data_IF_483637288662
#
_entry.id   IF_483637288662
#
_cell.length_a   1.000
_cell.length_b   1.000
_cell.length_c   1.000
_cell.angle_alpha   90.00
_cell.angle_beta   90.00
_cell.angle_gamma   90.00
#
_symmetry.space_group_name_H-M   'P 1'
#
loop_
_entity.id
_entity.type
_entity.pdbx_description
1 polymer ?
#
# COMPACT_ATOMS: atom_id res chain seq x y z
N UNK A 1 8.53 -4.32 -20.34
CA UNK A 1 8.94 -3.44 -21.15
C UNK A 1 8.60 -2.33 -20.60
N UNK A 2 9.62 -1.32 -20.20
CA UNK A 2 8.94 0.10 -19.62
C UNK A 2 8.90 0.59 -21.04
N UNK A 3 7.81 1.66 -20.35
CA UNK A 3 7.44 3.29 -21.01
C UNK A 3 8.21 4.54 -20.72
N UNK A 4 8.59 5.27 -21.02
CA UNK A 4 9.38 6.25 -21.13
C UNK A 4 8.85 7.47 -20.93
N UNK A 5 8.23 8.74 -20.77
CA UNK A 5 7.58 9.93 -20.86
C UNK A 5 8.34 10.89 -20.56
N UNK A 6 8.90 11.85 -21.78
CA UNK A 6 9.74 12.91 -21.10
C UNK A 6 8.37 13.63 -20.59
N UNK A 7 8.57 14.55 -19.37
CA UNK A 7 7.93 15.18 -18.54
C UNK A 7 8.27 16.88 -18.81
N UNK A 8 9.95 16.98 -18.58
CA UNK A 8 10.19 18.71 -18.98
C UNK A 8 11.63 18.64 -19.39
N UNK A 9 12.08 19.56 -19.89
CA UNK A 9 13.36 20.00 -19.70
C UNK A 9 13.38 21.24 -19.61
N UNK A 10 14.90 21.86 -19.19
CA UNK A 10 15.21 23.43 -18.86
C UNK A 10 16.27 23.82 -19.93
N UNK A 11 15.77 25.08 -20.44
CA UNK A 11 16.13 25.63 -21.53
C UNK A 11 17.59 25.76 -21.91
N UNK A 12 18.44 25.43 -20.57
CA UNK A 12 19.71 25.31 -20.51
C UNK A 12 20.28 23.69 -20.92
N UNK A 13 19.51 23.00 -20.88
CA UNK A 13 19.68 21.43 -20.90
C UNK A 13 20.18 20.93 -19.82
N UNK A 14 20.13 21.38 -18.71
CA UNK A 14 20.66 21.28 -17.83
C UNK A 14 19.76 20.14 -16.53
N UNK A 15 18.80 20.33 -17.01
CA UNK A 15 17.59 19.51 -15.92
C UNK A 15 16.97 18.78 -17.22
N UNK A 16 16.83 17.19 -16.77
CA UNK A 16 15.31 16.80 -17.71
C UNK A 16 15.04 15.92 -16.41
N UNK A 17 13.58 15.79 -16.67
CA UNK A 17 12.69 15.28 -16.13
C UNK A 17 11.69 13.97 -16.71
N UNK A 18 11.33 12.74 -16.58
CA UNK A 18 11.06 12.00 -17.04
C UNK A 18 10.42 11.12 -16.26
N UNK A 19 8.40 10.05 -16.78
CA UNK A 19 7.90 9.54 -16.09
C UNK A 19 8.51 7.91 -16.66
N UNK A 20 8.99 6.98 -15.68
CA UNK A 20 9.50 5.54 -16.18
C UNK A 20 7.84 5.01 -15.26
N UNK A 21 7.30 3.95 -16.39
CA UNK A 21 5.75 2.85 -16.30
C UNK A 21 6.27 2.29 -16.66
N UNK A 22 5.63 0.85 -16.08
CA UNK A 22 5.34 -0.65 -17.07
C UNK A 22 4.73 -0.32 -17.70
N UNK A 23 4.57 -0.94 -19.07
CA UNK A 23 3.41 -1.09 -19.95
C UNK A 23 2.22 -1.79 -19.91
N UNK A 24 2.31 -2.41 -18.55
CA UNK A 24 1.32 -3.81 -18.29
C UNK A 24 0.97 -2.98 -17.12
N UNK A 25 0.85 -1.49 -16.39
CA UNK A 25 1.25 -1.05 -15.25
C UNK A 25 1.54 -2.13 -13.96
N UNK A 26 2.37 -3.20 -14.05
CA UNK A 26 2.79 -3.70 -12.77
C UNK A 26 2.85 -2.82 -11.30
N UNK A 27 3.28 -1.59 -11.58
CA UNK A 27 3.43 -0.88 -10.43
C UNK A 27 3.35 0.50 -10.75
N UNK A 28 3.14 1.10 -10.20
CA UNK A 28 2.90 2.77 -9.81
C UNK A 28 4.12 3.53 -10.50
N UNK A 29 3.99 4.69 -11.82
CA UNK A 29 5.11 5.20 -12.66
C UNK A 29 6.54 6.55 -11.64
N UNK A 30 6.94 6.52 -11.72
CA UNK A 30 8.42 6.73 -11.26
C UNK A 30 8.62 8.23 -11.68
N UNK A 31 9.02 9.25 -11.60
CA UNK A 31 9.70 10.41 -11.97
C UNK A 31 10.99 10.26 -11.57
N UNK A 32 11.99 10.65 -13.07
CA UNK A 32 13.06 10.65 -12.69
C UNK A 32 13.35 12.10 -13.51
N UNK A 33 14.27 12.44 -12.28
CA UNK A 33 14.65 14.09 -12.64
C UNK A 33 16.51 13.83 -12.42
N UNK A 34 17.16 14.44 -13.56
CA UNK A 34 18.39 14.38 -14.16
C UNK A 34 19.26 15.92 -14.13
N UNK A 35 20.30 16.13 -13.33
CA UNK A 35 20.70 17.21 -13.43
C UNK A 35 22.19 17.45 -13.75
N UNK A 36 22.73 18.56 -13.93
CA UNK A 36 24.09 19.02 -14.79
C UNK A 36 24.21 20.58 -14.08
N UNK A 37 24.80 20.63 -12.83
CA UNK A 37 25.28 21.95 -12.49
C UNK A 37 25.76 22.58 -12.90
N UNK A 38 26.47 24.18 -13.37
CA UNK A 38 27.55 24.63 -13.52
C UNK A 38 28.47 24.41 -12.85
N UNK A 39 29.65 24.27 -13.53
CA UNK A 39 30.81 23.67 -12.99
C UNK A 39 31.29 25.19 -12.50
N UNK A 40 31.24 26.44 -13.38
CA UNK A 40 31.86 27.93 -12.75
C UNK A 40 31.20 28.29 -11.49
N UNK A 41 32.10 28.83 -10.49
CA UNK A 41 31.58 28.88 -9.04
C UNK A 41 30.49 30.20 -8.94
N UNK A 42 30.48 31.03 -10.14
CA UNK A 42 29.52 32.05 -10.03
C UNK A 42 27.79 31.60 -10.54
N UNK A 43 27.88 30.97 -11.77
CA UNK A 43 27.00 30.03 -12.05
C UNK A 43 26.43 28.92 -11.51
N UNK A 44 27.54 28.28 -10.72
CA UNK A 44 27.08 27.34 -9.57
C UNK A 44 26.01 28.49 -8.57
N UNK A 45 26.27 29.15 -7.66
CA UNK A 45 25.72 29.48 -6.89
C UNK A 45 24.48 30.42 -7.45
N UNK A 46 24.26 30.81 -8.55
CA UNK A 46 23.12 31.53 -9.37
C UNK A 46 22.42 30.65 -9.26
N UNK A 47 22.61 29.64 -10.64
CA UNK A 47 21.38 28.42 -10.43
C UNK A 47 20.88 27.81 -9.35
N UNK A 48 22.09 27.50 -8.32
CA UNK A 48 21.75 26.54 -6.96
C UNK A 48 21.07 27.55 -6.07
N UNK A 49 21.08 28.97 -6.29
CA UNK A 49 20.14 29.74 -5.54
C UNK A 49 18.70 30.20 -6.38
N UNK A 50 18.48 29.66 -7.62
CA UNK A 50 17.36 30.03 -7.94
C UNK A 50 16.02 28.81 -7.72
N UNK A 51 17.17 27.36 -8.21
CA UNK A 51 16.68 26.41 -8.46
C UNK A 51 15.08 26.15 -7.06
N UNK A 52 15.03 26.30 -5.89
CA UNK A 52 13.60 25.69 -5.33
C UNK A 52 12.48 26.84 -5.56
N UNK A 53 12.81 27.84 -5.96
CA UNK A 53 11.77 28.87 -6.76
C UNK A 53 11.69 28.66 -7.88
N UNK A 54 12.61 28.06 -8.81
CA UNK A 54 12.46 27.94 -10.45
C UNK A 54 11.61 26.57 -10.75
N UNK A 55 11.76 25.36 -10.12
CA UNK A 55 11.52 24.51 -10.12
C UNK A 55 9.80 24.33 -9.78
N UNK A 56 8.99 23.99 -10.92
CA UNK A 56 7.63 23.75 -10.33
C UNK A 56 7.58 22.36 -9.44
N UNK A 57 8.63 22.39 -8.56
CA UNK A 57 8.33 20.57 -7.74
C UNK A 57 7.17 20.55 -6.92
N UNK A 58 6.86 22.22 -6.22
CA UNK A 58 5.43 21.90 -5.75
C UNK A 58 4.21 21.62 -6.87
N UNK A 59 4.19 21.21 -7.75
CA UNK A 59 3.30 20.74 -9.17
C UNK A 59 4.02 18.84 -9.30
N UNK A 60 5.24 18.61 -9.32
CA UNK A 60 5.99 17.38 -9.65
C UNK A 60 6.63 16.66 -8.62
N UNK A 61 6.79 17.21 -7.49
CA UNK A 61 7.00 16.29 -6.23
C UNK A 61 5.97 15.23 -5.81
N UNK A 62 5.73 14.44 -6.53
CA UNK A 62 4.88 13.45 -6.11
C UNK A 62 5.94 12.62 -5.14
N UNK A 63 5.46 11.71 -4.25
CA UNK A 63 6.13 10.55 -4.02
C UNK A 63 6.48 9.59 -5.05
N UNK A 64 7.67 8.77 -4.73
CA UNK A 64 8.03 7.69 -6.08
C UNK A 64 9.06 8.92 -7.07
N UNK A 65 9.58 9.44 -6.66
CA UNK A 65 11.16 10.23 -7.57
C UNK A 65 11.97 10.32 -7.11
N UNK A 66 12.70 10.09 -8.01
CA UNK A 66 14.00 9.79 -8.08
C UNK A 66 15.24 11.24 -8.83
N UNK A 67 16.12 11.96 -7.94
CA UNK A 67 16.80 12.87 -8.31
C UNK A 67 18.09 12.42 -8.42
N UNK A 68 18.92 12.51 -9.29
CA UNK A 68 20.26 11.56 -10.28
C UNK A 68 20.88 13.52 -11.36
N UNK A 69 22.23 13.33 -10.71
CA UNK A 69 23.38 14.04 -11.99
C UNK A 69 24.49 14.49 -11.26
N UNK A 70 24.97 15.09 -11.40
CA UNK A 70 26.48 15.64 -11.70
C UNK A 70 26.32 16.80 -10.76
N UNK A 71 26.58 17.51 -9.50
CA UNK A 71 25.80 18.40 -8.56
C UNK A 71 26.97 19.46 -8.14
N UNK A 72 28.12 19.15 -9.13
CA UNK A 72 29.18 20.11 -9.65
C UNK A 72 30.02 20.76 -7.64
N UNK A 73 28.89 19.66 -7.23
CA UNK A 73 29.63 20.25 -5.35
C UNK A 73 28.97 18.98 -4.78
N UNK A 74 29.44 18.85 -3.05
CA UNK A 74 29.22 18.37 -2.54
C UNK A 74 28.06 18.76 -1.34
N UNK A 75 26.61 17.78 -1.39
CA UNK A 75 25.73 18.43 -0.74
C UNK A 75 25.61 17.94 0.81
N UNK A 76 26.48 17.21 0.98
CA UNK A 76 26.78 16.76 2.41
C UNK A 76 27.69 18.13 3.03
N UNK A 77 29.12 18.57 2.63
CA UNK A 77 29.57 19.91 2.92
C UNK A 77 28.96 20.76 3.60
N UNK A 78 29.47 20.67 4.69
CA UNK A 78 29.17 22.23 5.90
C UNK A 78 28.53 23.29 5.47
N UNK A 79 27.79 23.75 5.55
CA UNK A 79 27.45 25.19 5.11
C UNK A 79 28.18 25.92 5.47
N UNK A 80 28.91 26.63 4.34
CA UNK A 80 29.73 27.48 4.34
C UNK A 80 29.19 29.32 3.78
N UNK A 81 28.40 28.77 2.87
CA UNK A 81 27.50 30.01 2.08
C UNK A 81 26.48 30.12 2.10
N UNK A 82 25.92 31.46 3.16
CA UNK A 82 24.67 31.73 3.40
C UNK A 82 23.41 31.69 2.49
N UNK A 83 24.09 32.01 0.74
CA UNK A 83 23.25 32.23 0.07
C UNK A 83 22.29 30.83 -0.40
N UNK A 84 23.36 30.00 -0.04
CA UNK A 84 22.42 28.68 -0.28
C UNK A 84 21.80 27.48 0.39
N UNK A 85 21.56 28.35 1.66
CA UNK A 85 20.82 27.62 2.87
C UNK A 85 19.39 27.07 2.34
N UNK A 86 18.67 27.63 1.79
CA UNK A 86 17.25 27.43 1.04
C UNK A 86 17.28 26.17 -0.07
N UNK A 87 18.57 25.83 -0.72
CA UNK A 87 18.94 24.71 -1.10
C UNK A 87 19.19 23.92 -0.39
N UNK A 88 20.26 23.74 0.09
CA UNK A 88 20.81 22.70 1.33
C UNK A 88 19.08 22.41 1.70
N UNK A 89 18.58 23.57 2.82
CA UNK A 89 17.41 22.68 3.06
C UNK A 89 16.30 22.18 2.63
N UNK A 90 16.04 22.67 1.17
CA UNK A 90 15.38 21.51 0.34
C UNK A 90 15.77 20.42 0.01
N UNK A 91 17.09 20.19 -0.09
CA UNK A 91 17.23 18.69 -0.32
C UNK A 91 17.33 17.82 0.57
N UNK A 92 18.05 18.50 1.77
CA UNK A 92 17.47 17.69 3.09
C UNK A 92 16.16 17.54 3.82
N UNK A 93 15.16 18.48 3.37
CA UNK A 93 13.98 18.12 3.48
C UNK A 93 12.97 16.54 2.33
N UNK A 94 13.13 16.91 1.54
CA UNK A 94 12.59 16.57 0.45
C UNK A 94 13.40 14.73 -0.17
N UNK A 95 14.69 15.27 0.26
CA UNK A 95 15.44 13.70 -0.60
C UNK A 95 16.54 13.50 0.30
N UNK A 96 16.72 11.84 0.17
CA UNK A 96 17.68 10.78 1.01
C UNK A 96 18.36 10.68 -0.17
N UNK A 97 19.53 10.28 0.40
CA UNK A 97 20.61 9.84 -0.28
C UNK A 97 21.25 8.67 -0.11
N UNK A 98 20.87 7.58 -0.14
CA UNK A 98 21.22 6.25 0.18
C UNK A 98 22.29 5.37 -0.05
N UNK A 99 22.93 6.37 -0.86
CA UNK A 99 24.65 5.98 -1.05
C UNK A 99 25.28 6.44 0.21
N UNK A 100 25.29 7.87 0.31
CA UNK A 100 25.66 8.37 1.62
C UNK A 100 25.33 7.44 3.32
N UNK A 101 23.71 7.03 2.98
CA UNK A 101 23.26 6.46 4.35
C UNK A 101 24.08 4.83 4.25
N UNK A 102 24.73 4.57 3.73
CA UNK A 102 25.15 2.93 3.38
C UNK A 102 26.95 3.33 3.86
N UNK A 103 27.17 2.74 5.04
CA UNK A 103 28.43 3.14 6.00
C UNK A 103 29.64 2.01 4.85
N UNK A 104 29.79 1.18 3.78
CA UNK A 104 30.68 1.22 3.06
C UNK A 104 31.14 1.86 1.84
N UNK A 105 29.46 2.87 1.41
CA UNK A 105 29.77 3.83 0.34
C UNK A 105 29.95 5.32 0.36
N UNK A 106 29.54 5.31 2.02
CA UNK A 106 29.52 6.72 2.26
C UNK A 106 31.10 7.68 2.06
N UNK A 107 31.10 9.00 1.49
CA UNK A 107 32.04 9.79 1.40
C UNK A 107 32.81 9.25 0.30
N UNK A 108 32.94 8.07 -0.81
CA UNK A 108 33.29 8.41 -1.83
C UNK A 108 33.81 8.51 -2.65
N UNK A 109 34.64 9.54 -3.12
CA UNK A 109 34.71 10.52 -4.31
C UNK A 109 34.52 9.78 -5.49
N UNK A 110 33.99 10.61 -6.74
CA UNK A 110 33.03 10.15 -7.69
C UNK A 110 33.93 10.86 -8.57
N UNK A 111 34.38 12.39 -8.44
CA UNK A 111 35.07 12.85 -9.67
C UNK A 111 36.96 12.92 -9.06
N UNK A 112 37.47 12.43 -9.91
CA UNK A 112 39.12 12.36 -9.85
C UNK A 112 39.73 12.07 -8.86
N UNK A 113 39.07 11.02 -8.09
CA UNK A 113 38.96 10.43 -6.68
C UNK A 113 39.48 11.52 -5.51
N UNK A 114 39.14 12.61 -6.06
CA UNK A 114 39.39 14.17 -5.31
C UNK A 114 37.86 14.55 -4.69
N UNK A 115 36.62 14.64 -5.44
CA UNK A 115 35.66 15.01 -4.50
C UNK A 115 33.84 14.32 -4.93
N UNK A 116 33.36 14.32 -4.04
CA UNK A 116 31.90 13.35 -4.29
C UNK A 116 31.31 14.42 -5.12
N UNK A 117 30.50 14.54 -5.93
CA UNK A 117 29.99 15.66 -6.69
C UNK A 117 28.52 14.85 -7.49
N UNK A 118 28.40 13.80 -7.39
CA UNK A 118 27.43 12.83 -8.29
C UNK A 118 27.07 12.52 -7.08
N UNK A 119 25.85 12.83 -7.32
CA UNK A 119 24.42 11.75 -6.63
C UNK A 119 23.41 11.28 -7.06
N UNK A 120 22.76 10.44 -5.99
CA UNK A 120 21.65 9.65 -6.47
C UNK A 120 20.81 9.76 -5.51
N UNK A 121 19.94 10.47 -5.30
CA UNK A 121 18.52 10.59 -4.34
C UNK A 121 17.26 10.42 -4.59
N UNK A 122 16.37 9.72 -3.42
CA UNK A 122 15.05 9.44 -3.90
C UNK A 122 14.29 10.20 -2.85
N UNK A 123 13.08 10.54 -3.26
CA UNK A 123 12.01 10.53 -2.07
C UNK A 123 11.86 9.44 -1.13
N UNK A 124 11.43 9.77 0.17
CA UNK A 124 11.69 9.05 1.38
C UNK A 124 10.72 7.31 1.33
N UNK A 125 9.52 7.41 0.90
CA UNK A 125 8.48 6.28 0.34
C UNK A 125 9.29 5.46 -0.29
N UNK A 126 10.50 5.34 -1.36
CA UNK A 126 11.30 4.73 -1.79
C UNK A 126 12.50 3.72 -0.90
N UNK A 127 13.01 4.96 0.39
CA UNK A 127 14.01 4.47 1.12
C UNK A 127 14.48 2.53 1.44
N UNK A 128 13.17 2.02 1.70
CA UNK A 128 12.76 0.14 1.51
C UNK A 128 13.22 -0.43 0.56
N UNK A 129 12.77 0.29 -0.36
CA UNK A 129 12.91 -0.25 -2.53
C UNK A 129 14.23 -0.29 -2.99
N UNK A 130 15.13 0.38 -2.21
CA UNK A 130 16.66 0.63 -2.84
C UNK A 130 17.22 0.00 -2.26
N UNK A 131 18.21 -0.82 -2.65
CA UNK A 131 19.80 -2.15 -2.50
C UNK A 131 20.46 -2.05 -3.57
N UNK A 132 21.94 -2.58 -3.64
CA UNK A 132 22.85 -2.89 -3.76
C UNK A 132 23.43 -1.44 -4.39
N UNK A 133 24.01 -0.72 -3.64
CA UNK A 133 24.70 0.81 -4.31
C UNK A 133 26.09 0.24 -4.62
N UNK A 134 26.48 1.05 -5.70
CA UNK A 134 27.57 0.90 -6.43
C UNK A 134 28.69 2.10 -7.33
N UNK A 135 29.80 2.04 -7.16
CA UNK A 135 30.35 3.28 -7.54
C UNK A 135 31.53 2.51 -8.23
N UNK A 136 31.28 2.77 -9.45
CA UNK A 136 32.47 1.67 -10.33
C UNK A 136 33.13 2.49 -11.23
N UNK A 137 34.33 2.55 -11.54
CA UNK A 137 35.52 3.30 -12.11
C UNK A 137 35.18 3.03 -13.74
N UNK A 138 35.36 4.06 -14.48
CA UNK A 138 34.87 4.20 -15.90
C UNK A 138 36.12 4.69 -16.41
N UNK A 139 36.40 3.28 -17.37
CA UNK A 139 37.70 3.85 -18.17
C UNK A 139 37.56 5.12 -18.52
N UNK A 140 37.95 5.80 -19.09
CA UNK A 140 38.35 7.25 -19.91
C UNK A 140 37.33 8.16 -19.37
N UNK A 141 36.94 8.00 -18.35
CA UNK A 141 35.85 9.34 -17.92
C UNK A 141 36.77 9.79 -16.36
N UNK A 142 36.84 10.95 -16.51
CA UNK A 142 36.66 11.58 -14.56
C UNK A 142 35.93 11.31 -13.46
N UNK A 143 34.85 10.55 -14.18
CA UNK A 143 33.77 10.51 -12.98
C UNK A 143 33.55 9.50 -12.84
N UNK A 144 33.40 8.52 -11.86
CA UNK A 144 32.60 7.32 -11.66
C UNK A 144 30.91 7.24 -11.73
N UNK A 145 30.74 6.15 -11.94
CA UNK A 145 28.99 5.63 -11.95
C UNK A 145 28.64 5.29 -10.73
N UNK A 146 27.79 5.89 -10.63
CA UNK A 146 27.07 5.98 -9.07
C UNK A 146 25.80 4.91 -10.18
N UNK A 147 25.05 3.80 -9.52
CA UNK A 147 24.49 3.06 -9.41
C UNK A 147 23.82 2.51 -8.28
N UNK A 148 22.53 1.96 -8.48
CA UNK A 148 21.78 1.17 -7.01
C UNK A 148 20.18 0.79 -8.11
N UNK A 149 19.75 -0.22 -7.10
CA UNK A 149 19.07 -1.13 -7.65
C UNK A 149 17.58 -0.71 -7.02
N UNK A 150 16.47 -0.59 -7.95
CA UNK A 150 15.22 -0.37 -7.37
C UNK A 150 14.22 -1.34 -7.50
N UNK A 151 13.65 -2.10 -6.55
CA UNK A 151 12.72 -3.25 -6.60
C UNK A 151 11.08 -2.42 -7.06
N UNK A 152 11.06 -3.13 -7.42
CA UNK A 152 9.18 -2.34 -8.28
C UNK A 152 8.20 -2.83 -8.50
N UNK A 153 6.93 -3.32 -7.57
CA UNK A 153 6.27 -3.78 -7.26
C UNK A 153 5.71 -4.09 -6.08
N UNK A 154 4.97 -4.98 -5.66
CA UNK A 154 4.94 -5.94 -4.66
C UNK A 154 4.83 -7.29 -5.32
N UNK A 155 5.39 -8.14 -4.12
CA UNK A 155 5.40 -9.50 -4.78
C UNK A 155 4.08 -9.82 -4.23
N UNK A 156 3.44 -10.76 -5.34
CA UNK A 156 2.05 -11.47 -5.07
C UNK A 156 1.76 -11.72 -3.60
N UNK A 157 1.48 -11.06 -2.85
CA UNK A 157 1.14 -11.37 -1.56
C UNK A 157 -0.55 -11.82 -1.91
N UNK A 158 -0.73 -13.10 -1.52
CA UNK A 158 -1.82 -14.07 -2.06
C UNK A 158 -3.06 -12.95 -1.80
N UNK A 159 -4.04 -14.11 -1.78
CA UNK A 159 -5.87 -12.76 -1.54
C UNK A 159 -5.72 -11.82 -0.82
N UNK A 160 -5.23 -11.28 0.39
CA UNK A 160 -5.03 -11.25 1.32
C UNK A 160 -5.80 -11.45 2.45
N UNK A 161 -6.36 -10.36 3.68
CA UNK A 161 -7.23 -11.25 4.39
C UNK A 161 -9.07 -10.98 3.80
N UNK A 162 -9.30 -12.18 4.23
CA UNK A 162 -10.75 -12.11 3.53
C UNK A 162 -11.66 -11.47 4.43
N UNK A 163 -12.51 -10.72 4.13
CA UNK A 163 -13.67 -9.37 5.32
C UNK A 163 -14.72 -10.08 4.22
N UNK A 164 -15.76 -10.01 4.85
CA UNK A 164 -17.61 -10.80 4.76
C UNK A 164 -18.03 -9.19 4.22
N UNK A 165 -18.87 -9.49 3.18
CA UNK A 165 -19.22 -8.38 2.42
C UNK A 165 -20.76 -8.04 3.35
N UNK A 166 -20.81 -7.13 4.17
CA UNK A 166 -21.89 -6.77 4.98
C UNK A 166 -22.94 -6.72 4.39
N UNK A 167 -22.92 -5.91 3.05
CA UNK A 167 -24.65 -6.00 2.02
C UNK A 167 -24.96 -7.72 1.98
N UNK A 168 -24.49 -8.56 2.14
CA UNK A 168 -25.49 -9.59 2.18
C UNK A 168 -26.15 -9.88 3.17
N UNK A 169 -26.09 -8.97 4.19
CA UNK A 169 -27.29 -9.00 5.47
C UNK A 169 -28.30 -8.71 4.89
N UNK A 170 -28.61 -7.53 3.94
CA UNK A 170 -29.41 -7.57 3.30
C UNK A 170 -30.36 -8.33 2.51
N UNK A 171 -29.75 -9.15 1.63
CA UNK A 171 -30.06 -9.94 0.52
C UNK A 171 -30.96 -11.05 1.80
N UNK A 172 -32.64 -10.94 1.34
CA UNK A 172 -33.60 -12.00 1.86
C UNK A 172 -33.00 -13.79 1.96
N UNK A 173 -32.72 -13.92 0.98
CA UNK A 173 -32.20 -15.12 0.67
C UNK A 173 -31.26 -15.52 1.35
N UNK A 174 -29.80 -14.72 1.41
CA UNK A 174 -28.90 -15.10 2.24
C UNK A 174 -29.15 -15.12 3.89
N UNK A 175 -29.84 -14.31 4.24
CA UNK A 175 -30.75 -14.34 5.90
C UNK A 175 -31.10 -15.76 6.14
N UNK A 176 -32.20 -16.33 5.07
CA UNK A 176 -32.52 -17.49 5.56
C UNK A 176 -31.79 -18.64 4.97
N UNK A 177 -30.72 -18.51 4.62
CA UNK A 177 -29.82 -19.72 4.20
C UNK A 177 -28.87 -19.58 5.34
N UNK A 178 -28.34 -18.80 5.52
CA UNK A 178 -27.11 -18.51 7.17
C UNK A 178 -28.29 -18.95 8.07
N UNK A 179 -29.76 -18.37 8.19
CA UNK A 179 -30.46 -19.63 9.34
C UNK A 179 -30.45 -20.45 9.25
N UNK A 180 -30.54 -21.55 8.26
CA UNK A 180 -30.67 -22.97 7.70
C UNK A 180 -29.15 -22.92 8.15
N UNK A 181 -28.05 -22.62 7.79
CA UNK A 181 -26.83 -23.22 8.33
C UNK A 181 -26.43 -22.84 10.05
N UNK A 182 -27.23 -22.13 10.45
CA UNK A 182 -26.73 -22.10 11.59
C UNK A 182 -27.75 -23.50 12.38
N UNK A 183 -28.72 -23.43 12.51
CA UNK A 183 -29.73 -24.75 12.73
C UNK A 183 -29.01 -25.49 12.83
N UNK A 184 -28.49 -25.89 11.60
CA UNK A 184 -27.64 -27.20 10.98
C UNK A 184 -26.70 -27.33 11.71
N UNK A 185 -25.66 -26.48 12.61
CA UNK A 185 -24.11 -26.71 13.30
C UNK A 185 -24.07 -27.99 13.61
N UNK A 186 -25.13 -28.35 14.91
CA UNK A 186 -24.88 -29.49 15.36
C UNK A 186 -24.45 -30.62 14.71
N UNK A 187 -24.77 -30.97 13.22
CA UNK A 187 -24.99 -31.56 12.00
C UNK A 187 -23.42 -32.01 11.47
N UNK A 188 -23.07 -31.27 11.93
CA UNK A 188 -21.62 -31.05 10.76
C UNK A 188 -20.09 -30.57 12.02
N UNK A 189 -20.57 -29.50 13.12
CA UNK A 189 -19.57 -29.66 14.16
C UNK A 189 -19.18 -30.87 14.39
N UNK A 190 -17.92 -31.08 15.33
CA UNK A 190 -17.61 -32.90 15.48
C UNK A 190 -17.44 -32.16 17.36
N UNK A 191 -17.71 -33.31 18.08
CA UNK A 191 -17.75 -32.96 19.52
C UNK A 191 -16.16 -32.93 19.99
N UNK A 192 -16.12 -31.99 20.17
CA UNK A 192 -14.61 -31.34 20.80
C UNK A 192 -15.31 -29.94 21.56
N UNK A 193 -13.82 -29.38 22.36
CA UNK A 193 -13.77 -28.50 23.51
C UNK A 193 -13.64 -27.59 22.87
N UNK A 194 -15.05 -26.44 23.52
CA UNK A 194 -16.05 -25.26 23.16
C UNK A 194 -14.84 -24.00 22.45
N UNK A 195 -13.67 -23.45 22.51
CA UNK A 195 -13.02 -22.91 22.04
C UNK A 195 -12.70 -23.28 20.71
N UNK A 196 -12.30 -24.56 20.77
CA UNK A 196 -12.10 -25.77 19.14
C UNK A 196 -13.03 -25.36 17.97
N UNK A 197 -14.15 -25.71 19.27
CA UNK A 197 -15.19 -25.80 18.05
C UNK A 197 -15.93 -24.11 17.43
N UNK A 198 -15.84 -23.17 18.28
CA UNK A 198 -15.94 -22.14 17.21
C UNK A 198 -15.02 -21.67 16.55
N UNK A 199 -13.57 -22.34 16.76
CA UNK A 199 -12.81 -21.91 15.31
C UNK A 199 -13.18 -22.81 13.87
N UNK A 200 -13.91 -24.16 14.28
CA UNK A 200 -14.13 -24.49 13.27
C UNK A 200 -15.55 -24.37 12.97
N UNK A 201 -16.45 -23.79 13.87
CA UNK A 201 -17.40 -23.27 12.86
C UNK A 201 -17.36 -21.97 12.13
N UNK A 202 -16.49 -20.89 12.41
CA UNK A 202 -15.91 -19.75 11.62
C UNK A 202 -15.73 -20.04 10.85
N UNK A 203 -14.78 -21.17 10.89
CA UNK A 203 -13.91 -21.97 9.09
C UNK A 203 -15.14 -22.06 8.19
N UNK A 204 -16.46 -22.91 8.75
CA UNK A 204 -17.22 -23.47 7.90
C UNK A 204 -17.93 -22.15 7.40
N UNK A 205 -18.59 -21.67 8.47
CA UNK A 205 -19.28 -20.02 8.15
C UNK A 205 -18.44 -19.30 7.06
N UNK A 206 -17.34 -18.96 6.96
CA UNK A 206 -16.77 -18.23 6.33
C UNK A 206 -16.63 -18.93 4.83
N UNK A 207 -16.49 -20.32 4.61
CA UNK A 207 -16.39 -20.92 3.39
C UNK A 207 -18.16 -21.02 2.88
N UNK A 208 -19.31 -21.26 3.52
CA UNK A 208 -20.34 -20.78 3.61
C UNK A 208 -20.61 -19.93 2.94
N UNK A 209 -20.09 -18.64 3.72
CA UNK A 209 -20.45 -16.99 3.01
C UNK A 209 -19.51 -17.22 1.50
N UNK A 210 -18.38 -17.48 1.50
CA UNK A 210 -17.88 -17.36 -0.31
C UNK A 210 -18.40 -17.77 -1.17
N UNK A 211 -18.87 -19.41 -0.51
CA UNK A 211 -19.85 -20.45 -1.72
C UNK A 211 -21.06 -19.27 -1.80
N UNK A 212 -22.04 -19.24 -1.47
CA UNK A 212 -22.94 -18.26 -1.32
C UNK A 212 -22.42 -16.94 -2.44
N UNK A 213 -21.62 -16.04 -1.88
CA UNK A 213 -21.50 -14.62 -2.23
C UNK A 213 -21.09 -15.31 -4.15
N UNK A 214 -20.26 -16.10 -4.59
CA UNK A 214 -19.42 -16.58 -5.74
C UNK A 214 -21.31 -17.14 -6.39
N UNK A 215 -21.91 -17.67 -5.92
CA UNK A 215 -23.17 -17.82 -6.88
C UNK A 215 -23.54 -16.68 -6.93
N UNK A 216 -23.80 -15.81 -6.01
CA UNK A 216 -24.10 -14.48 -6.35
C UNK A 216 -23.71 -13.39 -7.16
N UNK A 217 -22.40 -13.46 -7.31
CA UNK A 217 -21.58 -13.16 -8.36
C UNK A 217 -21.56 -13.41 -9.75
N UNK A 218 -21.84 -15.04 -9.57
CA UNK A 218 -22.09 -15.88 -11.14
C UNK A 218 -23.20 -14.98 -11.78
N UNK A 219 -24.19 -15.66 -10.83
CA UNK A 219 -25.47 -14.94 -11.28
C UNK A 219 -25.29 -13.62 -11.66
N UNK A 220 -25.13 -12.26 -11.19
CA UNK A 220 -25.42 -10.87 -11.11
C UNK A 220 -24.20 -11.29 -12.90
N UNK A 221 -23.10 -11.41 -12.98
CA UNK A 221 -22.42 -11.34 -13.84
C UNK A 221 -23.12 -11.81 -15.50
N UNK A 222 -23.60 -12.81 -15.45
CA UNK A 222 -24.72 -13.47 -16.33
C UNK A 222 -26.37 -12.31 -16.42
N UNK A 223 -26.57 -11.78 -15.26
CA UNK A 223 -27.53 -10.56 -15.63
C UNK A 223 -27.04 -9.47 -16.47
N UNK A 224 -26.17 -8.92 -16.22
CA UNK A 224 -25.09 -7.90 -16.70
C UNK A 224 -24.92 -8.64 -18.44
N UNK A 225 -24.48 -9.58 -18.19
CA UNK A 225 -24.49 -9.87 -19.53
C UNK A 225 -25.58 -10.08 -20.91
N UNK A 226 -26.71 -10.36 -20.62
CA UNK A 226 -27.89 -10.64 -20.57
C UNK A 226 -28.60 -9.23 -20.58
N UNK A 227 -28.77 -8.46 -20.04
CA UNK A 227 -28.80 -6.85 -20.46
C UNK A 227 -28.12 -5.27 -20.96
N UNK A 228 -26.63 -6.34 -20.96
CA UNK A 228 -25.87 -5.72 -21.81
C UNK A 228 -26.44 -5.77 -23.77
N UNK A 229 -26.42 -7.39 -23.62
CA UNK A 229 -26.73 -8.08 -24.85
C UNK A 229 -28.38 -7.10 -25.37
N UNK A 230 -29.03 -7.42 -24.69
CA UNK A 230 -30.45 -6.60 -25.00
C UNK A 230 -30.56 -5.51 -25.37
N UNK A 231 -29.66 -4.42 -24.34
CA UNK A 231 -29.56 -3.06 -25.08
C UNK A 231 -28.78 -3.07 -26.32
N UNK A 232 -28.01 -4.30 -26.76
CA UNK A 232 -27.01 -3.95 -27.80
C UNK A 232 -27.98 -4.49 -28.78
N UNK A 233 -29.06 -5.34 -28.46
CA UNK A 233 -30.38 -5.87 -29.55
C UNK A 233 -31.14 -4.58 -29.70
N UNK A 234 -31.83 -3.53 -29.11
CA UNK A 234 -32.83 -2.46 -28.92
C UNK A 234 -31.99 -1.41 -29.99
N UNK A 235 -30.52 -1.03 -29.51
CA UNK A 235 -30.40 0.11 -30.41
C UNK A 235 -30.05 -0.64 -32.33
N UNK A 236 -30.44 -1.98 -32.39
CA UNK A 236 -30.40 -2.33 -33.91
C UNK A 236 -31.91 -2.30 -34.36
N UNK A 237 -33.19 -1.96 -33.79
CA UNK A 237 -34.14 -1.81 -33.73
C UNK A 237 -34.78 -0.53 -34.69
N UNK A 238 -35.55 -0.05 -35.13
CA UNK A 238 -36.53 0.87 -35.23
C UNK A 238 -36.19 2.04 -34.76
N UNK A 239 -36.23 3.28 -34.66
CA UNK A 239 -36.16 4.16 -33.38
C UNK A 239 -37.62 4.64 -33.19
N UNK A 240 -38.06 3.97 -32.48
CA UNK A 240 -39.91 4.34 -31.93
C UNK A 240 -39.27 4.76 -30.04
N UNK A 241 -40.86 5.34 -29.95
CA UNK A 241 -40.78 5.85 -28.17
C UNK A 241 -40.98 4.42 -27.28
N UNK A 242 -41.40 3.01 -28.15
CA UNK A 242 -41.27 1.83 -27.32
C UNK A 242 -39.95 1.41 -27.23
N UNK A 243 -39.41 1.48 -28.03
CA UNK A 243 -38.08 0.94 -28.30
C UNK A 243 -37.26 1.69 -27.46
N UNK A 244 -37.10 3.41 -27.54
CA UNK A 244 -36.77 4.14 -26.41
C UNK A 244 -37.06 4.17 -25.11
N UNK A 245 -37.92 3.54 -24.84
CA UNK A 245 -38.56 2.69 -23.29
C UNK A 245 -38.14 2.13 -22.55
N UNK A 246 -37.81 0.69 -23.64
CA UNK A 246 -37.03 -0.36 -23.23
C UNK A 246 -35.56 -0.01 -22.79
N UNK A 247 -35.11 0.64 -24.15
CA UNK A 247 -34.00 1.20 -23.64
C UNK A 247 -33.34 1.75 -22.37
N UNK A 248 -34.00 2.56 -22.19
CA UNK A 248 -34.13 3.15 -20.56
C UNK A 248 -34.43 2.64 -19.44
N UNK A 249 -35.61 1.81 -19.88
CA UNK A 249 -35.72 0.17 -18.98
C UNK A 249 -33.96 -0.36 -18.61
N UNK A 250 -33.50 -0.84 -19.65
CA UNK A 250 -32.59 -1.99 -19.71
C UNK A 250 -31.43 -0.91 -19.19
N UNK A 251 -31.05 0.18 -19.88
CA UNK A 251 -29.84 1.24 -18.93
C UNK A 251 -30.23 1.49 -17.41
N UNK A 252 -31.43 2.28 -16.76
CA UNK A 252 -31.91 1.74 -15.34
C UNK A 252 -31.57 0.84 -14.83
N UNK A 253 -31.26 -0.64 -15.36
CA UNK A 253 -31.19 -1.48 -14.72
C UNK A 253 -29.69 -2.53 -14.84
N UNK A 254 -28.86 -1.57 -15.51
CA UNK A 254 -27.49 -1.59 -15.94
C UNK A 254 -26.34 -0.81 -14.43
N UNK A 255 -27.60 0.82 -14.48
CA UNK A 255 -26.87 1.45 -13.81
C UNK A 255 -27.26 1.16 -12.33
N UNK A 256 -27.98 0.45 -11.81
CA UNK A 256 -28.28 -0.37 -10.02
C UNK A 256 -27.34 -1.49 -10.09
N UNK A 257 -26.75 -1.83 -11.14
CA UNK A 257 -25.79 -2.77 -10.75
C UNK A 257 -24.37 -2.21 -11.01
N UNK A 258 -24.37 -1.73 -11.57
CA UNK A 258 -22.96 -0.63 -11.30
C UNK A 258 -22.79 0.15 -10.49
N UNK A 259 -23.87 0.81 -9.63
CA UNK A 259 -23.70 1.20 -8.40
C UNK A 259 -23.49 0.38 -7.36
N UNK A 260 -23.96 -0.49 -7.25
CA UNK A 260 -23.69 -1.85 -6.31
C UNK A 260 -22.44 -2.46 -6.33
N UNK A 261 -22.03 -2.43 -7.47
CA UNK A 261 -20.23 -2.87 -7.89
C UNK A 261 -19.54 -1.81 -7.30
N UNK A 262 -19.83 -0.61 -7.64
CA UNK A 262 -19.16 0.61 -6.92
C UNK A 262 -19.00 0.88 -5.21
N UNK A 263 -20.43 1.02 -4.68
CA UNK A 263 -20.52 0.92 -3.17
C UNK A 263 -19.22 -0.80 -2.91
N UNK A 264 -19.39 -1.68 -3.12
CA UNK A 264 -18.83 -3.03 -2.82
C UNK A 264 -17.21 -2.22 -3.06
N UNK A 265 -16.80 -1.64 -3.92
CA UNK A 265 -15.18 -1.12 -4.40
C UNK A 265 -15.05 -0.17 -3.19
N UNK A 266 -15.94 0.76 -2.84
CA UNK A 266 -15.91 1.81 -2.19
C UNK A 266 -15.68 0.96 -0.73
N UNK A 267 -16.34 0.51 -0.12
CA UNK A 267 -16.63 -0.41 0.87
C UNK A 267 -15.12 -0.93 1.31
N UNK A 268 -14.30 -1.89 0.05
CA UNK A 268 -13.09 -2.23 0.29
C UNK A 268 -11.90 -1.36 0.42
N UNK A 269 -12.08 -0.24 -0.75
CA UNK A 269 -10.96 0.65 -0.30
C UNK A 269 -10.72 1.01 1.13
N UNK A 270 -11.92 1.11 1.83
CA UNK A 270 -11.85 1.37 3.26
C UNK A 270 -12.01 3.19 3.87
N UNK A 271 -12.31 3.84 2.70
CA UNK A 271 -12.55 4.88 2.27
C UNK A 271 -13.58 5.30 2.81
N UNK A 272 -14.00 5.81 3.82
CA UNK A 272 -15.73 6.17 4.84
C UNK A 272 -15.95 7.69 4.24
N UNK A 273 -16.77 7.26 3.02
CA UNK A 273 -16.95 8.80 2.07
C UNK A 273 -18.50 8.52 1.83
N UNK A 274 -19.49 9.25 2.56
CA UNK A 274 -20.35 9.64 1.62
C UNK A 274 -20.02 11.19 1.36
N UNK A 275 -19.37 11.80 1.62
CA UNK A 275 -19.34 13.08 1.74
C UNK A 275 -18.63 14.13 -0.13
N UNK A 276 -18.71 13.18 -0.88
CA UNK A 276 -18.13 13.71 -2.68
C UNK A 276 -18.30 13.01 -3.87
N UNK A 277 -19.40 11.99 -3.45
CA UNK A 277 -20.54 11.22 -4.94
C UNK A 277 -19.83 10.97 -5.94
N UNK A 278 -18.29 10.25 -5.22
CA UNK A 278 -17.42 9.45 -6.41
C UNK A 278 -17.60 7.59 -6.45
N UNK A 279 -18.13 7.97 -7.83
CA UNK A 279 -18.43 6.62 -8.74
C UNK A 279 -17.86 5.74 -9.52
N UNK A 280 -16.49 6.29 -9.43
CA UNK A 280 -15.38 5.89 -10.28
C UNK A 280 -14.76 4.34 -9.62
N UNK A 281 -15.11 3.43 -11.14
CA UNK A 281 -14.32 1.86 -10.74
C UNK A 281 -13.09 2.29 -10.22
N UNK A 282 -12.37 2.93 -11.36
CA UNK A 282 -11.16 3.09 -11.38
C UNK A 282 -10.63 3.66 -10.46
N UNK A 283 -10.82 4.70 -9.92
CA UNK A 283 -10.34 5.06 -9.14
C UNK A 283 -10.20 4.83 -7.74
N UNK A 284 -11.20 3.78 -7.32
CA UNK A 284 -10.72 2.94 -6.31
C UNK A 284 -10.27 2.01 -6.21
N UNK A 285 -9.80 1.41 -7.62
CA UNK A 285 -8.80 0.26 -7.76
C UNK A 285 -7.78 0.92 -7.25
N UNK A 286 -7.09 2.30 -7.78
CA UNK A 286 -6.14 3.06 -7.49
C UNK A 286 -6.16 2.89 -5.93
N UNK A 287 -6.96 3.45 -5.34
CA UNK A 287 -6.85 3.23 -3.85
C UNK A 287 -6.44 2.35 -3.01
N UNK A 288 -6.99 1.17 -3.82
CA UNK A 288 -6.96 0.00 -3.28
C UNK A 288 -5.51 -0.54 -3.45
N UNK A 289 -4.63 -0.27 -4.74
CA UNK A 289 -3.29 -0.67 -4.91
C UNK A 289 -2.28 0.26 -4.13
N UNK A 290 -2.61 1.47 -3.85
CA UNK A 290 -1.63 2.12 -2.88
C UNK A 290 -1.82 1.77 -1.33
N UNK A 291 -3.27 1.45 -1.16
CA UNK A 291 -2.74 1.15 -0.06
C UNK A 291 -2.58 -0.38 0.40
N UNK A 292 -2.72 -1.66 -0.25
CA UNK A 292 -2.32 -2.75 -0.45
C UNK A 292 -0.39 -2.02 -0.44
N UNK A 293 0.26 -1.54 -0.99
CA UNK A 293 1.93 -0.75 -1.07
C UNK A 293 1.78 -0.65 0.29
N UNK A 294 1.18 0.54 0.80
CA UNK A 294 1.32 1.05 2.15
C UNK A 294 1.64 0.38 3.37
N UNK A 295 0.63 -0.87 3.36
CA UNK A 295 0.39 -1.86 4.06
C UNK A 295 1.73 -3.25 3.84
N UNK A 296 2.77 -3.10 2.67
CA UNK A 296 2.92 -3.90 2.37
C UNK A 296 4.47 -3.82 3.53
N UNK A 297 4.52 -5.17 4.41
CA UNK A 297 5.82 -4.82 5.31
C UNK A 297 7.33 -5.69 4.31
N UNK A 298 7.89 -4.21 4.09
CA UNK A 298 9.20 -4.50 2.77
C UNK A 298 10.76 -5.83 3.73
N UNK A 299 10.31 -4.94 5.04
CA UNK A 299 11.28 -5.41 5.77
C UNK A 299 11.08 -5.01 7.28
N UNK A 300 11.71 -6.08 8.07
CA UNK A 300 12.03 -6.18 9.31
C UNK A 300 13.28 -6.03 9.91
N UNK A 301 13.69 -4.82 11.03
CA UNK A 301 14.89 -4.98 12.10
C UNK A 301 14.44 -5.41 13.27
N UNK A 302 15.70 -6.69 13.44
CA UNK A 302 15.45 -6.98 14.22
C UNK A 302 16.01 -6.74 15.66
N UNK A 303 16.11 -7.01 16.81
CA UNK A 303 16.93 -6.45 18.41
C UNK A 303 18.60 -6.29 18.00
N UNK A 304 19.09 -7.71 17.18
CA UNK A 304 20.56 -7.75 17.29
C UNK A 304 21.28 -6.98 15.82
N UNK A 305 19.92 -5.92 15.25
CA UNK A 305 20.50 -4.98 14.44
C UNK A 305 20.32 -5.23 12.70
N UNK A 306 19.88 -6.89 12.49
CA UNK A 306 19.90 -7.57 11.32
C UNK A 306 18.62 -6.80 10.72
N UNK A 307 18.30 -6.57 9.14
CA UNK A 307 17.23 -6.42 8.20
C UNK A 307 16.83 -7.47 8.06
N UNK A 308 15.97 -7.72 7.87
CA UNK A 308 15.28 -9.28 7.33
C UNK A 308 14.17 -8.78 5.99
N UNK A 309 14.29 -9.39 4.91
CA UNK A 309 13.57 -9.08 3.47
C UNK A 309 12.64 -9.75 3.04
N UNK A 310 13.24 -10.94 3.29
CA UNK A 310 12.85 -12.07 2.84
C UNK A 310 11.23 -12.68 3.94
N UNK A 311 9.95 -13.10 2.33
CA UNK A 311 8.71 -12.81 3.38
C UNK A 311 8.33 -13.93 4.28
N UNK A 312 8.94 -15.35 3.99
CA UNK A 312 8.59 -16.16 5.14
C UNK A 312 9.44 -15.46 6.88
N UNK A 313 10.74 -15.45 6.29
CA UNK A 313 11.16 -14.89 7.80
C UNK A 313 10.52 -13.81 8.20
N UNK A 314 10.15 -13.07 7.65
CA UNK A 314 9.37 -11.68 8.05
C UNK A 314 8.01 -12.22 9.11
N UNK A 315 7.60 -13.42 8.36
CA UNK A 315 6.35 -14.00 8.16
C UNK A 315 6.81 -14.60 10.02
N UNK A 316 7.64 -15.38 9.99
CA UNK A 316 8.06 -16.20 10.91
C UNK A 316 8.50 -15.20 11.96
N UNK A 317 9.50 -14.10 12.20
CA UNK A 317 9.81 -13.67 13.14
C UNK A 317 8.26 -12.64 13.92
N UNK A 318 7.44 -12.49 12.89
CA UNK A 318 5.80 -11.43 13.18
C UNK A 318 5.34 -12.60 14.73
N UNK A 319 5.32 -13.72 13.61
CA UNK A 319 4.80 -14.84 14.72
C UNK A 319 5.44 -14.90 16.00
N UNK A 320 6.76 -15.61 16.07
CA UNK A 320 7.97 -15.47 17.25
C UNK A 320 7.00 -14.36 18.29
N UNK A 321 7.51 -13.03 17.48
CA UNK A 321 7.10 -12.08 18.40
C UNK A 321 5.63 -11.54 19.21
N UNK A 322 4.88 -11.84 18.38
CA UNK A 322 3.31 -11.70 19.47
C UNK A 322 3.03 -13.18 20.04
N UNK A 323 3.92 -14.38 19.68
CA UNK A 323 3.79 -15.62 20.43
C UNK A 323 4.42 -15.56 21.99
N UNK A 324 5.29 -14.75 22.02
CA UNK A 324 6.24 -14.02 22.97
C UNK A 324 5.17 -12.91 23.85
N UNK A 325 4.86 -11.94 23.21
CA UNK A 325 4.07 -11.02 23.62
C UNK A 325 2.89 -11.62 23.95
N UNK A 326 2.44 -12.26 23.84
CA UNK A 326 0.86 -13.44 24.36
C UNK A 326 1.08 -14.32 24.87
N UNK A 327 2.28 -14.57 25.33
CA UNK A 327 2.48 -15.46 26.09
C UNK A 327 2.12 -15.30 27.51
N UNK A 328 2.03 -16.43 28.38
CA UNK A 328 1.65 -15.89 29.82
C UNK A 328 2.65 -15.26 30.71
N UNK A 329 2.21 -14.13 31.43
CA UNK A 329 3.46 -14.30 32.29
C UNK A 329 3.44 -14.84 33.70
N UNK A 330 4.14 -15.07 34.42
CA UNK A 330 3.87 -15.54 35.69
C UNK A 330 2.98 -14.73 36.38
N UNK A 331 1.92 -15.28 37.14
CA UNK A 331 1.32 -14.40 38.19
C UNK A 331 2.18 -14.07 39.12
N UNK A 332 2.33 -12.43 39.17
CA UNK A 332 2.47 -12.56 41.20
C UNK A 332 1.57 -12.23 41.89
N UNK A 333 1.21 -13.63 42.88
CA UNK A 333 0.40 -14.48 44.02
C UNK A 333 0.58 -13.54 44.44
N UNK A 334 1.46 -12.01 44.87
CA UNK A 334 1.28 -11.02 46.26
C UNK A 334 0.08 -10.26 45.64
N UNK A 335 0.26 -9.60 43.84
CA UNK A 335 -0.51 -9.06 43.23
C UNK A 335 -1.61 -9.00 43.33
N UNK A 336 -2.16 -10.60 42.84
CA UNK A 336 -3.58 -11.29 43.14
C UNK A 336 -3.79 -11.54 44.09
N UNK A 337 -3.42 -11.60 45.25
CA UNK A 337 -3.50 -11.80 46.49
C UNK A 337 -4.20 -10.38 47.26
N UNK A 338 -3.55 -9.65 46.79
CA UNK A 338 -3.76 -8.63 47.37
C UNK A 338 -5.19 -7.58 46.41
N UNK A 339 -5.43 -7.57 45.13
CA UNK A 339 -6.14 -7.52 44.52
C UNK A 339 -7.57 -8.18 44.68
N UNK A 340 -7.69 -9.65 45.31
CA UNK A 340 -8.56 -10.82 45.82
C UNK A 340 -9.30 -10.53 47.15
N UNK A 341 -7.84 -9.40 47.69
CA UNK A 341 -8.65 -9.14 49.31
C UNK A 341 -9.19 -8.00 48.89
N UNK A 342 -9.68 -7.23 48.20
CA UNK A 342 -10.01 -6.19 47.58
C UNK A 342 -11.17 -6.01 47.32
N UNK A 343 -11.85 -7.21 46.81
CA UNK A 343 -12.95 -7.26 46.03
C UNK A 343 -13.66 -7.42 47.19
N UNK A 344 -15.22 -6.41 47.35
CA UNK A 344 -15.79 -6.40 48.09
C UNK A 344 -16.88 -7.71 48.51
N UNK A 345 -17.29 -7.87 49.39
CA UNK A 345 -18.29 -9.30 48.98
C UNK A 345 -19.49 -9.51 48.55
N UNK A 346 -20.12 -8.54 48.51
CA UNK A 346 -20.96 -8.58 47.35
C UNK A 346 -20.79 -8.34 45.76
N UNK A 347 -19.75 -8.41 45.36
CA UNK A 347 -19.07 -8.61 44.68
C UNK A 347 -18.57 -10.20 43.87
N UNK A 348 -18.28 -10.91 45.40
CA UNK A 348 -18.22 -12.60 45.29
C UNK A 348 -19.12 -13.17 44.99
N UNK A 349 -19.07 -14.09 43.86
CA UNK A 349 -20.35 -15.41 43.82
C UNK A 349 -20.09 -16.41 44.73
N UNK A 350 -21.21 -16.74 45.12
CA UNK A 350 -21.29 -17.84 46.12
C UNK A 350 -20.89 -19.07 45.79
N UNK A 351 -20.45 -19.53 46.52
CA UNK A 351 -19.76 -21.28 46.12
C UNK A 351 -21.59 -22.00 45.27
N UNK A 352 -22.76 -22.08 45.95
CA UNK A 352 -23.75 -22.63 44.98
C UNK A 352 -24.00 -22.01 43.85
N UNK A 353 -23.53 -20.41 43.34
CA UNK A 353 -24.28 -19.88 42.42
C UNK A 353 -22.78 -20.60 41.58
N UNK A 354 -21.78 -20.49 41.58
CA UNK A 354 -20.72 -20.90 41.00
C UNK A 354 -20.95 -22.32 40.29
N UNK A 355 -21.16 -23.51 41.20
CA UNK A 355 -21.18 -24.68 41.02
C UNK A 355 -22.61 -24.50 40.05
N UNK A 356 -23.83 -23.94 39.93
CA UNK A 356 -24.69 -23.24 39.30
C UNK A 356 -24.27 -23.08 37.52
N UNK A 357 -23.08 -22.39 37.64
CA UNK A 357 -22.72 -21.41 36.44
C UNK A 357 -22.17 -22.59 35.59
N UNK A 358 -21.78 -23.46 36.19
CA UNK A 358 -20.64 -24.60 34.89
C UNK A 358 -21.64 -26.20 34.88
N UNK A 359 -22.43 -26.11 35.76
CA UNK A 359 -23.56 -27.75 35.03
C UNK A 359 -24.61 -27.50 34.05
N UNK A 360 -24.49 -26.76 33.10
CA UNK A 360 -25.38 -26.87 31.60
C UNK A 360 -24.64 -27.22 30.91
#
# INVERSE_FOLDING_TARGET
>A
MLNIIPLWSSIDGRLLAAQVSHISGLYDPINIFVIYVPAQHRERIEFLRSFPTTMPFDQLLTSRSVFLGDFNHNIHTRQSNPSLAQWFQWIHLNWHDPINADPEHNNIPTFRNISTIDFLLITADLIDMVDNHDIKYVARCDHSAISTYLTLGCPRTGPGIWRCNPYLAQDPHFRAELTAFCTNAEHFLPDLDTPLLWDIFKCRLKSFIQSFSNKAAAQRRHNLNKLQRMRKWLLRQPTDDETNAQIASVESQLELQYEHSSSVLALRSGQRWREQGERSNTYFYRCLRQRQQQQYISSIRIDTGIVVTESLDITEIAREYYEQLYSQEPLDEQAESDLHAHVPDSASITPEVHESLFNY
#
